data_IF_910273604687
#
_entry.id   IF_910273604687
#
_cell.length_a   1.000
_cell.length_b   1.000
_cell.length_c   1.000
_cell.angle_alpha   90.00
_cell.angle_beta   90.00
_cell.angle_gamma   90.00
#
_symmetry.space_group_name_H-M   'P 1'
#
loop_
_entity.id
_entity.type
_entity.pdbx_description
1 polymer ?
2 polymer ?
3 water ?
#
loop_
_entity_poly.entity_id
_entity_poly.type
_entity_poly.pdbx_seq_one_letter_code
_entity_poly.pdbx_strand_id
1 'polydeoxyribonucleotide' '(DC)(DC)(DT)(DA)(DC)(DG)(DT)(DA)(DG)(DG)' ?
#
# COMPACT_ATOMS: atom_id res chain seq x y z
N UNK C 2 -10.78 8.14 -1.85
CA UNK C 2 -10.98 6.65 -2.02
C UNK C 2 -9.63 5.89 -2.20
N UNK C 3 -8.52 6.62 -2.30
CA UNK C 3 -7.22 6.01 -2.56
C UNK C 3 -6.08 6.21 -1.55
N UNK C 4 -5.04 5.42 -1.70
CA UNK C 4 -3.88 5.59 -0.84
C UNK C 4 -3.03 6.70 -1.43
N UNK C 5 -2.63 7.64 -0.56
CA UNK C 5 -1.83 8.84 -0.87
C UNK C 5 -0.48 8.60 -0.29
N UNK C 6 0.57 8.71 -1.08
CA UNK C 6 1.90 8.53 -0.52
C UNK C 6 2.91 9.35 -1.22
N UNK C 7 4.14 9.18 -0.80
CA UNK C 7 5.21 9.87 -1.45
C UNK C 7 6.15 8.87 -1.87
N UNK C 8 6.53 8.99 -3.09
CA UNK C 8 7.48 8.07 -3.55
C UNK C 8 8.56 8.79 -4.34
N UNK C 9 9.79 8.64 -3.91
CA UNK C 9 10.87 9.31 -4.63
C UNK C 9 10.49 10.77 -4.94
N UNK C 10 10.12 11.51 -3.90
CA UNK C 10 9.86 12.92 -4.08
C UNK C 10 8.59 13.37 -4.75
N UNK C 11 7.56 12.54 -4.62
CA UNK C 11 6.30 12.95 -5.16
C UNK C 11 5.13 12.24 -4.53
N UNK C 12 4.00 12.94 -4.57
CA UNK C 12 2.77 12.47 -4.02
C UNK C 12 2.12 11.64 -5.11
N UNK C 13 1.41 10.63 -4.67
CA UNK C 13 0.81 9.69 -5.55
C UNK C 13 -0.42 9.18 -4.86
N UNK C 14 -1.31 8.70 -5.71
CA UNK C 14 -2.51 8.14 -5.21
C UNK C 14 -2.85 6.96 -6.04
N UNK C 15 -3.19 5.89 -5.35
CA UNK C 15 -3.48 4.66 -6.02
C UNK C 15 -4.69 4.08 -5.36
N UNK C 16 -5.54 3.45 -6.14
CA UNK C 16 -6.78 2.90 -5.65
C UNK C 16 -6.40 1.57 -5.07
N UNK C 17 -6.94 1.28 -3.90
CA UNK C 17 -6.65 0.04 -3.21
C UNK C 17 -6.79 -1.17 -4.07
N UNK C 18 -7.80 -1.17 -4.92
CA UNK C 18 -7.97 -2.30 -5.80
C UNK C 18 -6.67 -2.57 -6.62
N UNK C 19 -5.78 -1.57 -6.72
CA UNK C 19 -4.53 -1.75 -7.46
C UNK C 19 -3.41 -2.42 -6.68
N UNK C 20 -3.63 -2.67 -5.41
CA UNK C 20 -2.54 -3.26 -4.68
C UNK C 20 -2.31 -4.73 -5.00
N UNK C 21 -1.06 -5.11 -5.08
CA UNK C 21 -0.73 -6.45 -5.35
C UNK C 21 -0.41 -7.04 -4.01
N UNK C 22 0.62 -6.46 -3.43
CA UNK C 22 1.13 -6.97 -2.18
C UNK C 22 1.47 -5.94 -1.20
N UNK C 23 1.24 -6.29 0.05
CA UNK C 23 1.40 -5.42 1.22
C UNK C 23 2.06 -6.12 2.40
N UNK C 24 2.84 -5.38 3.17
CA UNK C 24 3.51 -5.95 4.30
C UNK C 24 3.90 -4.88 5.19
N UNK C 25 4.31 -5.29 6.38
CA UNK C 25 4.60 -4.32 7.39
C UNK C 25 6.07 -4.18 7.59
N UNK C 26 6.54 -2.95 7.85
CA UNK C 26 7.95 -2.63 8.14
C UNK C 26 7.95 -1.62 9.30
N UNK C 27 8.01 -2.11 10.53
CA UNK C 27 7.99 -1.18 11.65
C UNK C 27 6.58 -0.60 11.65
N UNK C 28 6.49 0.73 11.69
CA UNK C 28 5.19 1.32 11.63
C UNK C 28 4.79 1.62 10.22
N UNK C 29 5.67 1.33 9.26
CA UNK C 29 5.33 1.58 7.86
C UNK C 29 4.56 0.42 7.10
N UNK C 30 3.57 0.80 6.30
CA UNK C 30 2.85 -0.18 5.50
C UNK C 30 3.39 -0.05 4.08
N UNK C 31 4.07 -1.10 3.65
CA UNK C 31 4.75 -1.07 2.38
C UNK C 31 4.01 -1.90 1.36
N UNK C 32 4.24 -1.62 0.07
CA UNK C 32 3.48 -2.39 -0.89
C UNK C 32 3.87 -2.21 -2.31
N UNK C 33 3.35 -3.12 -3.11
CA UNK C 33 3.48 -3.03 -4.52
C UNK C 33 2.05 -2.82 -5.05
N UNK C 34 1.93 -2.27 -6.25
CA UNK C 34 0.65 -1.99 -6.87
C UNK C 34 0.77 -1.96 -8.38
N UNK C 35 -0.30 -2.35 -9.05
CA UNK C 35 -0.35 -2.41 -10.50
C UNK C 35 -0.38 -1.05 -11.20
N UNK C 36 0.52 -0.85 -12.12
CA UNK C 36 0.60 0.38 -12.87
C UNK C 36 0.61 -0.03 -14.36
N UNK C 37 -0.52 -0.53 -14.86
CA UNK C 37 -0.62 -0.98 -16.24
C UNK C 37 0.10 -2.30 -16.59
N UNK C 38 0.33 -3.19 -15.63
CA UNK C 38 1.03 -4.42 -15.93
C UNK C 38 2.42 -4.19 -15.33
N UNK C 39 2.81 -2.91 -15.26
CA UNK C 39 4.09 -2.48 -14.68
C UNK C 39 3.88 -2.57 -13.13
N UNK C 40 4.94 -2.78 -12.34
CA UNK C 40 4.71 -2.88 -10.88
C UNK C 40 5.23 -1.74 -10.04
N UNK C 41 4.33 -0.86 -9.59
CA UNK C 41 4.73 0.28 -8.79
C UNK C 41 5.07 -0.11 -7.35
N UNK C 42 5.67 0.81 -6.63
CA UNK C 42 6.03 0.65 -5.26
C UNK C 42 5.57 1.85 -4.45
N UNK C 43 4.98 1.63 -3.29
CA UNK C 43 4.56 2.81 -2.54
C UNK C 43 4.60 2.45 -1.08
N UNK C 44 4.71 3.43 -0.20
CA UNK C 44 4.70 3.19 1.24
C UNK C 44 4.06 4.39 1.90
N UNK C 45 3.33 4.12 2.94
CA UNK C 45 2.70 5.14 3.73
C UNK C 45 2.68 4.65 5.20
N UNK C 46 2.60 5.57 6.15
CA UNK C 46 2.55 5.25 7.59
C UNK C 46 1.18 4.63 7.95
N UNK C 47 1.12 3.85 9.01
CA UNK C 47 -0.17 3.28 9.32
C UNK C 47 -1.16 4.35 9.78
N UNK C 48 -0.63 5.45 10.32
CA UNK C 48 -1.56 6.46 10.75
C UNK C 48 -2.20 7.05 9.49
N UNK C 49 -1.49 7.08 8.37
CA UNK C 49 -2.13 7.61 7.17
C UNK C 49 -2.68 6.50 6.29
N UNK C 50 -2.56 5.24 6.73
CA UNK C 50 -3.03 4.11 5.90
C UNK C 50 -4.54 3.98 6.13
N UNK C 51 -5.35 3.79 5.07
CA UNK C 51 -6.82 3.64 5.14
C UNK C 51 -7.21 2.18 5.48
N UNK C 52 -8.29 2.02 6.24
CA UNK C 52 -8.83 0.75 6.66
C UNK C 52 -8.69 -0.38 5.66
N UNK C 53 -9.44 -0.32 4.57
CA UNK C 53 -9.29 -1.37 3.56
C UNK C 53 -7.89 -1.92 3.50
N UNK C 54 -6.93 -1.01 3.26
CA UNK C 54 -5.49 -1.38 3.16
C UNK C 54 -4.96 -2.09 4.39
N UNK C 55 -5.33 -1.55 5.52
CA UNK C 55 -4.98 -2.17 6.76
C UNK C 55 -5.58 -3.59 6.78
N UNK C 56 -6.78 -3.72 6.21
CA UNK C 56 -7.49 -5.02 6.13
C UNK C 56 -6.76 -5.99 5.22
N UNK C 57 -6.15 -5.45 4.17
CA UNK C 57 -5.46 -6.35 3.27
C UNK C 57 -4.23 -6.84 3.94
N UNK C 58 -3.60 -5.91 4.62
CA UNK C 58 -2.38 -6.26 5.33
C UNK C 58 -2.61 -7.37 6.36
N UNK C 59 -3.69 -7.25 7.10
CA UNK C 59 -4.02 -8.20 8.14
C UNK C 59 -4.17 -9.53 7.54
N UNK C 60 -5.10 -9.64 6.61
CA UNK C 60 -5.28 -10.91 5.97
C UNK C 60 -3.89 -11.43 5.54
N UNK C 61 -3.19 -10.73 4.65
CA UNK C 61 -1.88 -11.20 4.18
C UNK C 61 -1.03 -11.76 5.30
N UNK C 62 -0.97 -11.05 6.41
CA UNK C 62 -0.21 -11.53 7.56
C UNK C 62 -0.87 -12.82 8.06
N UNK C 63 -2.17 -12.79 8.36
CA UNK C 63 -2.94 -13.97 8.82
C UNK C 63 -2.58 -15.13 7.92
N UNK C 64 -2.71 -14.90 6.63
CA UNK C 64 -2.35 -15.91 5.67
C UNK C 64 -0.82 -15.97 5.66
N UNK C 65 -0.25 -16.58 4.64
CA UNK C 65 1.19 -16.77 4.66
C UNK C 65 1.27 -17.95 5.64
#
# INVERSE_FOLDING_TARGET
MVKVKFKYKGEEKEVDTSKIKKVWRVGKMVSFTYDDNGKTGRGAVSEKDAPKELLDMLARAEREKK
#
